data_IF_429315196960
#
_entry.id   IF_429315196960
#
_cell.length_a   1.000
_cell.length_b   1.000
_cell.length_c   1.000
_cell.angle_alpha   90.00
_cell.angle_beta   90.00
_cell.angle_gamma   90.00
#
_symmetry.space_group_name_H-M   'P 1'
#
loop_
_entity.id
_entity.type
_entity.pdbx_description
1 polymer ?
#
# COMPACT_ATOMS: atom_id res chain seq x y z
N UNK A 1 53.09 0.56 6.35
CA UNK A 1 51.62 0.89 6.54
C UNK A 1 51.24 1.62 4.98
N UNK A 2 50.79 1.23 4.34
CA UNK A 2 50.20 1.14 3.14
C UNK A 2 49.22 2.38 2.52
N UNK A 3 49.75 3.48 2.33
CA UNK A 3 48.37 4.58 2.30
C UNK A 3 47.38 4.08 1.07
N UNK A 4 46.49 4.99 1.87
CA UNK A 4 45.31 4.36 1.27
C UNK A 4 45.22 5.19 -0.59
N UNK A 5 45.10 4.36 -1.61
CA UNK A 5 44.95 4.97 -2.71
C UNK A 5 43.81 6.27 -2.67
N UNK A 6 43.55 7.55 -3.44
CA UNK A 6 42.93 8.45 -3.27
C UNK A 6 41.95 8.14 -4.13
N UNK A 7 40.93 7.48 -3.83
CA UNK A 7 39.53 7.13 -4.60
C UNK A 7 39.25 8.11 -5.55
N UNK A 8 39.67 8.30 -6.59
CA UNK A 8 38.77 9.44 -7.61
C UNK A 8 37.36 8.78 -7.73
N UNK A 9 36.77 10.36 -8.18
CA UNK A 9 35.27 10.23 -8.65
C UNK A 9 35.16 8.82 -9.47
N UNK A 10 34.08 8.61 -9.42
CA UNK A 10 33.28 6.96 -10.53
C UNK A 10 33.32 7.91 -11.92
N UNK A 11 32.64 7.01 -13.16
CA UNK A 11 31.89 7.68 -14.14
C UNK A 11 30.74 7.74 -14.05
N UNK A 12 29.61 7.24 -13.32
CA UNK A 12 28.44 7.84 -13.36
C UNK A 12 28.34 9.34 -11.98
N UNK A 13 29.65 9.86 -10.82
CA UNK A 13 29.55 10.82 -10.02
C UNK A 13 30.42 12.20 -11.18
N UNK A 14 30.73 11.64 -12.08
CA UNK A 14 31.66 12.84 -13.30
C UNK A 14 30.16 13.05 -14.40
N UNK A 15 29.66 11.79 -14.63
CA UNK A 15 28.19 12.17 -15.73
C UNK A 15 27.35 13.11 -14.67
N UNK A 16 26.77 12.85 -13.60
CA UNK A 16 26.08 13.65 -12.70
C UNK A 16 26.71 15.32 -11.94
N UNK A 17 28.19 15.44 -12.51
CA UNK A 17 28.42 16.99 -12.40
C UNK A 17 27.96 17.56 -13.77
N UNK A 18 28.24 16.83 -15.16
CA UNK A 18 27.68 17.78 -15.97
C UNK A 18 26.16 17.90 -16.04
N UNK A 19 25.52 16.81 -15.88
CA UNK A 19 24.20 16.98 -15.74
C UNK A 19 23.68 18.06 -14.91
N UNK A 20 24.27 18.40 -13.79
CA UNK A 20 23.96 19.57 -13.09
C UNK A 20 23.43 18.80 -11.25
N UNK A 21 23.15 17.62 -11.34
CA UNK A 21 23.10 16.56 -10.55
C UNK A 21 24.17 16.46 -9.48
N UNK A 22 24.40 17.81 -8.87
CA UNK A 22 25.75 17.18 -8.19
C UNK A 22 25.71 16.86 -6.56
N UNK A 23 26.18 16.40 -6.16
CA UNK A 23 26.57 15.61 -4.48
C UNK A 23 27.04 16.64 -4.11
N UNK A 24 27.21 17.45 -2.84
CA UNK A 24 28.20 17.96 -2.49
C UNK A 24 29.80 17.54 -1.96
N UNK A 25 29.71 16.13 -1.95
CA UNK A 25 31.13 15.82 -1.49
C UNK A 25 31.74 15.38 -2.82
N UNK A 26 31.36 15.50 -4.19
CA UNK A 26 31.92 15.33 -5.43
C UNK A 26 32.38 16.78 -5.63
N UNK A 27 31.66 17.89 -5.34
CA UNK A 27 31.99 19.38 -5.64
C UNK A 27 33.05 19.74 -4.83
N UNK A 28 33.32 19.35 -3.64
CA UNK A 28 34.90 19.35 -2.68
C UNK A 28 35.80 18.69 -3.31
N UNK A 29 35.45 17.39 -3.60
CA UNK A 29 36.57 16.38 -4.74
C UNK A 29 36.81 17.31 -5.52
N UNK A 30 36.34 17.61 -6.23
CA UNK A 30 36.71 18.29 -7.61
C UNK A 30 37.38 19.33 -7.65
N UNK A 31 37.14 19.97 -6.62
CA UNK A 31 37.86 21.47 -5.57
C UNK A 31 39.45 21.03 -5.09
N UNK A 32 39.51 19.82 -4.71
CA UNK A 32 40.82 19.63 -4.41
C UNK A 32 41.69 18.37 -4.81
N UNK A 33 40.82 17.77 -6.26
CA UNK A 33 41.69 17.12 -6.96
C UNK A 33 42.10 17.42 -8.20
N UNK A 34 43.16 17.59 -8.98
CA UNK A 34 43.24 18.15 -9.97
C UNK A 34 42.81 17.12 -11.12
N UNK A 35 42.99 15.98 -10.80
CA UNK A 35 43.28 15.02 -12.05
C UNK A 35 41.13 15.02 -12.48
N UNK A 36 40.69 14.54 -11.12
CA UNK A 36 39.28 14.91 -11.17
C UNK A 36 38.62 16.46 -12.02
N UNK A 37 39.40 17.27 -11.54
CA UNK A 37 39.13 18.42 -12.28
C UNK A 37 39.29 18.55 -13.51
N UNK A 38 40.02 18.12 -13.94
CA UNK A 38 41.01 17.97 -15.54
C UNK A 38 39.74 17.03 -16.31
N UNK A 39 39.76 16.12 -15.88
CA UNK A 39 38.68 15.21 -16.62
C UNK A 39 36.99 15.91 -16.80
N UNK A 40 36.49 16.62 -15.46
CA UNK A 40 35.18 17.38 -15.66
C UNK A 40 35.17 18.68 -16.72
N UNK A 41 36.62 19.18 -16.61
CA UNK A 41 36.90 20.32 -18.05
C UNK A 41 37.24 19.42 -19.35
N UNK A 42 37.25 18.22 -19.24
CA UNK A 42 37.22 17.92 -20.77
C UNK A 42 36.16 17.03 -20.88
N UNK A 43 35.31 16.84 -20.13
CA UNK A 43 34.14 16.17 -20.77
C UNK A 43 33.36 17.45 -21.08
N UNK A 44 32.81 18.63 -20.22
CA UNK A 44 32.66 19.49 -20.51
C UNK A 44 32.87 20.43 -22.06
N UNK A 45 33.75 20.07 -22.20
CA UNK A 45 34.36 20.84 -23.54
C UNK A 45 33.36 19.67 -24.99
N UNK A 46 33.68 18.36 -24.04
CA UNK A 46 33.00 17.03 -25.43
C UNK A 46 31.41 17.50 -25.42
N UNK A 47 30.90 17.53 -24.27
CA UNK A 47 29.49 17.92 -23.79
C UNK A 47 28.78 19.34 -24.79
N UNK A 48 29.79 20.14 -24.88
CA UNK A 48 29.70 21.31 -25.23
C UNK A 48 29.91 21.53 -27.32
N UNK A 49 30.67 20.66 -27.19
CA UNK A 49 30.77 20.47 -28.67
C UNK A 49 29.51 19.30 -29.50
N UNK A 50 29.04 18.84 -28.95
CA UNK A 50 27.95 17.83 -29.03
C UNK A 50 27.26 18.80 -28.98
N UNK A 51 26.60 19.42 -28.20
CA UNK A 51 25.14 20.59 -27.94
C UNK A 51 25.67 21.34 -29.66
N UNK A 52 26.49 21.57 -29.88
CA UNK A 52 26.66 22.50 -31.24
C UNK A 52 26.22 21.41 -32.75
N UNK A 53 26.11 20.14 -32.28
CA UNK A 53 25.84 19.38 -33.42
C UNK A 53 24.25 19.68 -34.15
N UNK A 54 24.10 19.81 -35.11
CA UNK A 54 22.62 20.26 -35.69
C UNK A 54 21.57 18.29 -35.11
N UNK A 55 20.56 19.24 -35.32
CA UNK A 55 19.96 18.09 -35.28
C UNK A 55 19.76 16.82 -35.82
N UNK A 56 19.47 15.61 -35.73
CA UNK A 56 18.82 14.34 -37.20
C UNK A 56 18.09 13.78 -36.44
N UNK A 57 16.66 14.40 -37.54
CA UNK A 57 15.55 13.64 -37.50
C UNK A 57 15.79 12.68 -38.32
N UNK A 58 14.63 11.82 -37.47
CA UNK A 58 15.00 10.17 -38.51
C UNK A 58 13.97 10.53 -40.15
N UNK A 59 14.37 9.22 -40.64
CA UNK A 59 13.77 9.50 -41.90
C UNK A 59 12.08 9.53 -41.87
N UNK A 60 11.23 10.39 -42.74
CA UNK A 60 9.72 10.18 -42.21
C UNK A 60 9.80 8.31 -42.76
N UNK A 61 8.53 7.71 -41.95
CA UNK A 61 8.46 6.74 -41.79
C UNK A 61 9.64 5.87 -41.08
N UNK A 62 10.12 6.19 -40.51
CA UNK A 62 11.30 5.48 -39.19
C UNK A 62 10.66 3.94 -37.92
N UNK A 63 9.65 5.36 -37.35
CA UNK A 63 8.86 4.70 -36.35
C UNK A 63 7.97 3.08 -36.70
N UNK A 64 7.46 3.57 -37.69
CA UNK A 64 6.43 2.28 -38.23
C UNK A 64 7.44 1.28 -38.87
N UNK A 65 8.84 1.46 -39.29
CA UNK A 65 9.66 0.64 -40.07
C UNK A 65 10.47 -0.04 -38.74
N UNK A 66 10.70 0.61 -37.57
CA UNK A 66 11.02 -0.11 -36.38
C UNK A 66 10.68 -0.99 -35.76
N UNK A 67 8.91 -0.25 -35.21
CA UNK A 67 7.87 -1.65 -34.65
C UNK A 67 7.37 -2.46 -36.00
N UNK A 68 7.64 -2.67 -37.15
CA UNK A 68 7.04 -3.61 -37.79
C UNK A 68 8.72 -4.79 -37.78
N UNK A 69 9.59 -4.88 -36.91
CA UNK A 69 10.87 -5.78 -36.70
C UNK A 69 10.82 -5.88 -35.07
N UNK A 70 10.00 -5.00 -34.51
CA UNK A 70 10.44 -5.10 -33.28
C UNK A 70 9.21 -6.45 -32.72
N UNK A 71 9.78 -7.74 -31.96
CA UNK A 71 8.58 -8.76 -31.70
C UNK A 71 8.43 -7.97 -30.08
N UNK A 72 7.12 -7.84 -30.19
CA UNK A 72 7.06 -7.43 -28.82
C UNK A 72 6.53 -8.89 -28.17
N UNK A 73 7.08 -9.50 -27.07
CA UNK A 73 6.68 -10.43 -26.66
C UNK A 73 6.15 -10.14 -25.57
N UNK A 74 4.72 -10.03 -26.13
CA UNK A 74 3.16 -10.01 -25.01
C UNK A 74 3.32 -11.31 -24.14
N UNK A 75 3.71 -11.29 -22.78
CA UNK A 75 3.53 -12.32 -21.60
C UNK A 75 2.14 -12.73 -22.36
N UNK A 76 2.25 -13.88 -22.07
CA UNK A 76 0.78 -14.75 -22.27
C UNK A 76 0.50 -14.11 -21.35
N UNK A 77 -1.59 -13.76 -21.59
CA UNK A 77 -2.66 -13.24 -20.02
C UNK A 77 -2.48 -14.40 -19.60
N UNK A 78 -1.85 -14.84 -18.51
CA UNK A 78 -2.12 -16.05 -17.84
C UNK A 78 -3.30 -15.57 -16.67
N UNK A 79 -4.12 -15.73 -16.77
CA UNK A 79 -5.42 -16.20 -16.48
C UNK A 79 -5.30 -17.25 -15.14
N UNK A 80 -4.74 -16.32 -14.26
CA UNK A 80 -4.24 -17.12 -13.06
C UNK A 80 -5.80 -18.16 -12.46
N UNK A 81 -5.56 -19.35 -12.60
CA UNK A 81 -6.39 -19.74 -12.05
C UNK A 81 -6.01 -19.64 -10.47
N UNK A 82 -5.45 -19.23 -9.88
CA UNK A 82 -4.61 -18.76 -8.40
C UNK A 82 -5.85 -17.44 -8.38
N UNK A 83 -6.58 -16.57 -9.51
CA UNK A 83 -7.35 -15.61 -8.59
C UNK A 83 -8.80 -16.01 -8.32
N UNK A 84 -9.33 -17.22 -9.26
CA UNK A 84 -10.43 -17.99 -8.41
C UNK A 84 -9.88 -18.43 -7.33
N UNK A 85 -9.00 -19.07 -7.21
CA UNK A 85 -9.06 -19.63 -6.04
C UNK A 85 -8.69 -18.62 -5.04
N UNK A 86 -8.25 -17.32 -4.84
CA UNK A 86 -7.54 -16.27 -3.63
C UNK A 86 -8.94 -15.67 -3.66
N UNK A 87 -10.53 -15.97 -4.66
CA UNK A 87 -11.42 -15.40 -3.85
C UNK A 87 -12.54 -16.28 -3.52
N UNK A 88 -11.99 -17.73 -3.96
CA UNK A 88 -13.00 -18.54 -2.91
C UNK A 88 -12.44 -18.74 -1.74
N UNK A 89 -11.39 -18.73 -1.05
CA UNK A 89 -10.37 -18.49 0.41
C UNK A 89 -10.70 -16.95 0.96
N UNK A 90 -11.13 -15.91 0.37
CA UNK A 90 -11.75 -14.76 0.70
C UNK A 90 -13.02 -14.93 1.05
N UNK A 91 -13.55 -15.62 0.62
CA UNK A 91 -15.48 -15.97 0.63
C UNK A 91 -15.61 -17.17 2.21
N UNK A 92 -14.42 -18.16 1.86
CA UNK A 92 -14.93 -19.21 2.84
C UNK A 92 -14.16 -18.54 4.27
N UNK A 93 -12.73 -17.86 3.99
CA UNK A 93 -12.50 -17.17 5.38
C UNK A 93 -13.43 -16.38 6.21
N UNK A 94 -14.09 -15.26 5.05
CA UNK A 94 -15.42 -14.58 5.64
C UNK A 94 -16.49 -15.01 6.34
N UNK A 95 -16.88 -16.30 5.67
CA UNK A 95 -18.00 -17.00 5.83
C UNK A 95 -17.58 -17.97 7.39
N UNK A 96 -16.42 -18.36 7.69
CA UNK A 96 -15.85 -19.13 9.27
C UNK A 96 -15.74 -17.88 9.86
N UNK A 97 -14.87 -16.81 9.73
CA UNK A 97 -15.50 -15.73 10.95
C UNK A 97 -16.92 -15.30 10.98
N UNK A 98 -17.86 -15.17 10.08
CA UNK A 98 -19.20 -15.16 10.46
C UNK A 98 -19.53 -16.17 11.18
N UNK A 99 -19.55 -17.38 11.05
CA UNK A 99 -20.46 -18.32 11.67
C UNK A 99 -19.10 -18.59 13.37
N UNK A 100 -18.21 -18.36 13.30
CA UNK A 100 -17.77 -18.26 14.40
C UNK A 100 -18.44 -17.06 15.71
N UNK A 101 -18.46 -15.91 15.19
CA UNK A 101 -19.17 -14.64 15.69
C UNK A 101 -20.84 -15.11 16.00
N UNK A 102 -21.32 -15.70 14.72
CA UNK A 102 -22.64 -15.88 15.19
C UNK A 102 -22.90 -16.89 16.42
N UNK A 103 -21.92 -18.07 16.09
CA UNK A 103 -21.76 -18.98 17.47
C UNK A 103 -21.55 -18.80 19.22
N UNK A 104 -20.38 -17.98 18.80
CA UNK A 104 -20.09 -17.06 19.99
C UNK A 104 -21.50 -16.49 20.65
N UNK A 105 -22.08 -15.44 19.58
CA UNK A 105 -23.48 -14.84 20.06
C UNK A 105 -24.07 -15.84 20.51
N UNK A 106 -24.76 -17.16 20.20
CA UNK A 106 -25.76 -18.12 20.44
C UNK A 106 -24.88 -18.69 21.54
N UNK A 107 -23.89 -19.00 22.03
CA UNK A 107 -23.08 -19.62 23.30
C UNK A 107 -23.32 -18.52 24.35
N UNK A 108 -23.53 -17.65 24.03
CA UNK A 108 -23.14 -16.05 25.13
C UNK A 108 -24.45 -16.01 25.50
N UNK A 109 -25.68 -16.18 25.07
CA UNK A 109 -26.93 -16.30 24.95
C UNK A 109 -27.75 -17.39 25.67
N UNK A 110 -26.87 -18.47 25.37
CA UNK A 110 -27.11 -19.80 26.44
C UNK A 110 -26.14 -19.55 27.76
N UNK A 111 -25.57 -19.05 28.33
CA UNK A 111 -24.25 -18.93 29.45
C UNK A 111 -24.20 -17.64 29.68
N UNK A 112 -25.05 -16.76 30.16
CA UNK A 112 -24.91 -15.10 30.22
C UNK A 112 -23.66 -14.71 31.39
N UNK A 113 -23.91 -15.78 32.46
CA UNK A 113 -22.88 -15.23 33.23
C UNK A 113 -21.36 -16.00 33.25
N UNK A 114 -21.33 -16.51 32.82
CA UNK A 114 -19.95 -17.19 32.19
C UNK A 114 -19.40 -16.10 31.27
N UNK A 115 -20.09 -15.93 29.90
CA UNK A 115 -19.40 -14.85 29.60
C UNK A 115 -19.58 -13.20 29.84
N UNK A 116 -20.39 -12.92 30.69
CA UNK A 116 -19.65 -11.78 31.55
C UNK A 116 -18.78 -11.71 32.33
N UNK A 117 -18.46 -12.63 33.09
CA UNK A 117 -17.09 -13.03 33.55
C UNK A 117 -16.34 -12.89 33.11
N UNK A 118 -15.97 -13.76 31.69
CA UNK A 118 -14.98 -13.63 30.60
C UNK A 118 -14.39 -12.15 29.78
N UNK A 119 -16.13 -11.77 29.35
CA UNK A 119 -15.92 -10.27 28.99
C UNK A 119 -15.55 -9.08 30.14
N UNK A 120 -15.76 -9.27 31.19
CA UNK A 120 -15.05 -8.54 32.11
C UNK A 120 -13.86 -7.94 32.18
N UNK A 121 -12.62 -8.28 32.09
CA UNK A 121 -11.17 -8.13 32.10
C UNK A 121 -11.04 -7.82 30.27
N UNK A 122 -11.70 -8.17 29.53
CA UNK A 122 -11.51 -8.23 27.83
C UNK A 122 -11.92 -6.47 27.72
N UNK A 123 -13.04 -5.78 28.23
CA UNK A 123 -13.65 -4.73 28.32
C UNK A 123 -12.71 -3.44 28.99
N UNK A 124 -12.38 -3.90 29.93
CA UNK A 124 -11.41 -2.91 30.50
C UNK A 124 -10.28 -2.17 29.65
N UNK A 125 -9.74 -3.29 28.69
CA UNK A 125 -8.40 -2.82 27.74
C UNK A 125 -8.84 -2.53 26.50
N UNK A 126 -9.99 -2.98 26.12
CA UNK A 126 -10.53 -2.63 24.51
C UNK A 126 -10.61 -1.72 23.74
N UNK A 127 -11.02 -0.44 24.74
CA UNK A 127 -10.93 0.98 24.12
C UNK A 127 -9.69 1.32 23.29
N UNK A 128 -8.43 0.91 24.16
CA UNK A 128 -7.15 1.19 23.39
C UNK A 128 -6.85 0.35 22.72
N UNK A 129 -7.29 -0.61 22.79
CA UNK A 129 -6.63 -1.74 21.72
C UNK A 129 -7.49 -1.23 20.72
N UNK A 130 -9.09 -0.90 20.90
CA UNK A 130 -9.71 -0.28 19.66
C UNK A 130 -9.26 0.25 18.63
N UNK A 131 -9.00 1.20 19.74
CA UNK A 131 -8.07 2.67 19.03
C UNK A 131 -7.14 2.57 18.29
N UNK A 132 -6.06 1.56 18.54
CA UNK A 132 -4.64 1.68 17.91
C UNK A 132 -4.70 0.39 17.02
N UNK A 133 -5.76 -0.87 17.42
CA UNK A 133 -6.16 -1.22 15.73
C UNK A 133 -6.88 -0.62 14.80
N UNK A 134 -7.58 0.37 15.15
CA UNK A 134 -8.28 1.12 14.35
C UNK A 134 -7.26 1.85 13.18
N UNK A 135 -6.62 2.65 14.08
CA UNK A 135 -5.79 4.28 13.52
C UNK A 135 -4.82 2.84 12.51
N UNK A 136 -4.12 1.62 12.95
CA UNK A 136 -3.30 0.66 12.34
C UNK A 136 -3.90 0.58 11.22
N UNK A 137 -5.10 0.05 11.26
CA UNK A 137 -6.45 -0.39 9.85
C UNK A 137 -6.36 1.29 8.94
N UNK A 138 -6.66 1.96 9.57
CA UNK A 138 -6.81 3.28 8.72
C UNK A 138 -5.54 3.84 8.30
N UNK A 139 -4.47 3.90 9.04
CA UNK A 139 -3.14 3.87 8.05
C UNK A 139 -2.65 2.82 6.93
N UNK A 140 -2.92 1.60 7.12
CA UNK A 140 -2.52 0.41 6.23
C UNK A 140 -3.66 0.56 5.18
N UNK A 141 -4.89 0.83 5.09
CA UNK A 141 -5.76 1.19 4.23
C UNK A 141 -5.80 2.10 3.13
N UNK A 142 -5.30 3.40 3.04
CA UNK A 142 -5.30 4.51 2.87
C UNK A 142 -4.03 4.11 2.07
N UNK A 143 -2.71 3.59 1.91
CA UNK A 143 -2.25 2.94 1.25
C UNK A 143 -2.23 1.94 -0.01
N UNK A 144 -3.21 1.53 0.58
CA UNK A 144 -4.03 0.31 -0.66
C UNK A 144 -4.02 0.52 -1.75
N UNK A 145 -3.08 -0.12 -3.06
CA UNK A 145 -4.13 0.17 -4.03
C UNK A 145 -5.44 -0.29 -4.67
N UNK A 146 -5.74 -1.12 -3.68
CA UNK A 146 -7.76 -1.21 -4.32
C UNK A 146 -8.29 -0.05 -3.10
N UNK A 147 -7.65 0.53 -2.27
CA UNK A 147 -8.53 1.60 -1.54
C UNK A 147 -9.22 2.97 -3.13
N UNK A 148 -8.29 2.96 -3.91
CA UNK A 148 -8.93 3.48 -5.40
C UNK A 148 -10.00 3.00 -6.09
N UNK A 149 -10.15 1.85 -6.11
CA UNK A 149 -11.37 0.76 -6.42
C UNK A 149 -12.61 0.98 -5.81
N UNK A 150 -11.93 1.34 -4.58
CA UNK A 150 -13.32 1.32 -3.04
C UNK A 150 -13.83 2.19 -3.37
N UNK A 151 -13.12 3.53 -3.51
CA UNK A 151 -13.33 4.89 -3.75
C UNK A 151 -14.28 5.04 -4.50
N UNK A 152 -14.21 5.08 -5.59
CA UNK A 152 -15.02 5.13 -7.14
C UNK A 152 -16.05 4.05 -6.81
N UNK A 153 -16.26 2.98 -6.19
CA UNK A 153 -17.15 2.25 -6.00
C UNK A 153 -18.06 3.01 -4.74
N UNK A 154 -17.58 3.55 -3.91
CA UNK A 154 -18.42 4.69 -2.81
C UNK A 154 -18.93 5.88 -3.60
N UNK A 155 -18.38 6.66 -4.49
CA UNK A 155 -18.14 7.65 -5.21
C UNK A 155 -19.68 7.35 -6.31
N UNK A 156 -19.78 6.30 -6.64
CA UNK A 156 -20.84 6.05 -7.42
C UNK A 156 -22.40 5.79 -6.74
N UNK A 157 -23.32 6.64 -6.44
CA UNK A 157 -24.72 6.94 -5.72
C UNK A 157 -25.21 5.73 -5.52
N UNK A 158 -25.20 4.84 -6.66
CA UNK A 158 -26.61 3.77 -7.54
C UNK A 158 -25.12 2.11 -6.49
N UNK A 159 -24.40 2.39 -6.38
CA UNK A 159 -23.54 1.16 -6.28
C UNK A 159 -23.35 1.26 -4.62
N UNK A 160 -23.11 2.18 -3.59
CA UNK A 160 -22.95 2.65 -2.45
C UNK A 160 -24.71 2.06 -1.42
N UNK A 161 -25.65 1.89 -2.35
CA UNK A 161 -26.68 1.64 -1.42
C UNK A 161 -26.68 0.32 -0.90
N UNK A 162 -26.51 -0.62 -1.42
CA UNK A 162 -26.47 -2.08 -0.94
C UNK A 162 -25.18 -2.00 0.51
N UNK A 163 -24.32 -1.43 0.20
CA UNK A 163 -23.48 -2.25 1.13
C UNK A 163 -23.70 -0.77 2.60
N UNK A 164 -24.22 0.56 2.48
CA UNK A 164 -24.82 1.04 3.62
C UNK A 164 -25.66 0.40 4.19
N UNK A 165 -26.81 -0.15 3.27
CA UNK A 165 -28.38 -1.01 3.45
C UNK A 165 -27.52 -2.20 4.55
N UNK A 166 -26.69 -2.72 3.86
CA UNK A 166 -26.26 -3.80 4.96
C UNK A 166 -25.59 -3.78 6.25
N UNK A 167 -24.55 -2.34 5.94
CA UNK A 167 -24.27 -1.92 7.70
C UNK A 167 -24.67 -1.93 8.40
N UNK A 168 -25.73 -0.73 7.82
CA UNK A 168 -27.43 -0.55 8.63
C UNK A 168 -27.78 -1.36 9.32
N UNK A 169 -28.18 -2.65 8.18
CA UNK A 169 -28.76 -3.67 9.05
C UNK A 169 -28.03 -4.28 10.17
N UNK A 170 -27.12 -4.26 9.77
CA UNK A 170 -26.14 -5.26 11.02
C UNK A 170 -26.00 -4.56 12.35
N UNK A 171 -25.89 -3.22 12.55
CA UNK A 171 -25.85 -2.11 13.54
C UNK A 171 -27.21 -2.16 14.01
N UNK A 172 -28.26 -1.93 13.39
CA UNK A 172 -29.50 -2.57 14.04
C UNK A 172 -29.89 -3.60 14.44
N UNK A 173 -29.08 -4.72 14.32
CA UNK A 173 -29.42 -6.18 14.67
C UNK A 173 -28.39 -6.21 15.94
N UNK A 174 -26.92 -5.80 16.03
CA UNK A 174 -26.74 -5.40 17.55
C UNK A 174 -27.27 -4.48 18.51
N UNK A 175 -27.60 -3.48 17.52
CA UNK A 175 -28.61 -2.68 19.11
C UNK A 175 -29.85 -3.55 19.50
N UNK A 176 -30.18 -4.21 18.51
CA UNK A 176 -31.38 -4.84 19.52
C UNK A 176 -30.96 -5.92 20.42
N UNK A 177 -29.45 -6.58 19.68
CA UNK A 177 -28.78 -7.47 21.05
C UNK A 177 -28.99 -6.90 22.21
N UNK A 178 -28.26 -5.58 22.00
CA UNK A 178 -27.73 -4.94 23.20
C UNK A 178 -29.06 -4.81 23.98
N UNK A 179 -30.19 -4.17 23.79
CA UNK A 179 -30.92 -3.78 24.27
C UNK A 179 -31.38 -5.35 24.98
N UNK A 180 -31.60 -6.01 24.46
CA UNK A 180 -32.53 -7.27 25.10
C UNK A 180 -31.22 -7.95 26.38
N UNK A 181 -30.10 -7.31 26.44
CA UNK A 181 -29.37 -8.00 26.73
C UNK A 181 -29.74 -6.80 28.01
N UNK A 182 -29.65 -5.83 28.16
CA UNK A 182 -29.81 -4.69 29.13
C UNK A 182 -31.31 -4.48 29.68
N UNK A 183 -32.40 -5.47 28.91
CA UNK A 183 -33.78 -5.78 29.76
C UNK A 183 -33.98 -6.49 30.58
N UNK A 184 -33.07 -7.20 31.05
CA UNK A 184 -33.40 -8.19 32.14
C UNK A 184 -34.11 -7.83 33.44
N UNK A 185 -35.10 -8.06 33.76
CA UNK A 185 -35.79 -7.86 34.91
C UNK A 185 -35.41 -8.05 36.04
N UNK A 186 -34.79 -7.17 36.88
CA UNK A 186 -34.10 -7.43 38.32
C UNK A 186 -34.92 -8.10 39.20
N UNK A 187 -34.53 -9.34 39.46
CA UNK A 187 -35.70 -10.58 40.54
C UNK A 187 -35.68 -9.59 41.72
N UNK A 188 -37.07 -9.55 41.52
CA UNK A 188 -38.01 -8.84 42.60
C UNK A 188 -37.53 -9.75 43.60
N UNK A 189 -36.89 -8.97 45.01
CA UNK A 189 -36.17 -9.66 46.65
C UNK A 189 -37.00 -9.77 47.01
N UNK A 190 -38.58 -10.34 47.20
CA UNK A 190 -39.11 -10.69 47.63
C UNK A 190 -38.58 -11.93 49.40
N UNK A 191 -38.42 -11.72 50.09
CA UNK A 191 -38.06 -12.39 51.15
C UNK A 191 -39.36 -13.09 51.64
#
# INVERSE_FOLDING_TARGET
MNAPEPHHLTADELDAILDGTIVERASVHVAGCTVCRTMVELDRRVVDALAILPPVDPAPGFSPRVMARVSIHSPPVQVTVRALGARRRVVVGAALVGAAVAGGFAWATSNPAEALAWAEPALQGIGQTLWTSLQAAAANMVEQPWFDGTRDLLAAPARAIPVIGAAAALYAAALVGLRRLLAEPVPDARW
#
